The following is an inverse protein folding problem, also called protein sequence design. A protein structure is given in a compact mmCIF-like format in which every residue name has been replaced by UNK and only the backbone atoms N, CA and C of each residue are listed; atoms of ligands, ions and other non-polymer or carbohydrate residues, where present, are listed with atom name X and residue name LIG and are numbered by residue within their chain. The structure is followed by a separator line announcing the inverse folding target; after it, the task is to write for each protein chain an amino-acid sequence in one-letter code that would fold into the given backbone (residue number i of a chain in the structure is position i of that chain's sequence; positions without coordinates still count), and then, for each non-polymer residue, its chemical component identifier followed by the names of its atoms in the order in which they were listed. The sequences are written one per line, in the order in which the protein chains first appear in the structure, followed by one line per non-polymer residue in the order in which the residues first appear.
data_IF_715361273232
#
_entry.id   IF_715361273232
#
_cell.length_a   1.000
_cell.length_b   1.000
_cell.length_c   1.000
_cell.angle_alpha   90.00
_cell.angle_beta   90.00
_cell.angle_gamma   90.00
#
_symmetry.space_group_name_H-M   'P 1'
#
loop_
_entity.id
_entity.type
_entity.pdbx_description
1 polymer ?
#
# COMPACT_ATOMS: atom_id res chain seq x y z
N UNK A 1 -2.30 1.31 -28.60
CA UNK A 1 -1.03 1.63 -27.12
C UNK A 1 -0.94 3.05 -27.41
N UNK A 2 -1.55 3.74 -26.01
CA UNK A 2 -1.20 5.70 -25.99
C UNK A 2 0.67 5.71 -25.18
N UNK A 3 1.40 6.19 -25.18
CA UNK A 3 2.60 6.76 -24.23
C UNK A 3 2.48 7.82 -23.77
N UNK A 4 1.56 7.91 -22.70
CA UNK A 4 1.32 9.00 -21.75
C UNK A 4 2.41 9.41 -21.06
N UNK A 5 3.24 10.79 -21.24
CA UNK A 5 4.42 11.53 -20.10
C UNK A 5 3.43 12.13 -19.09
N UNK A 6 3.74 11.59 -18.05
CA UNK A 6 3.21 12.65 -16.66
C UNK A 6 4.87 13.00 -15.75
N UNK A 7 4.84 13.96 -15.44
CA UNK A 7 5.80 14.54 -14.18
C UNK A 7 5.26 13.77 -12.90
N UNK A 8 5.86 13.54 -12.02
CA UNK A 8 5.54 12.98 -11.01
C UNK A 8 6.83 12.94 -9.70
N UNK A 9 6.57 12.52 -8.66
CA UNK A 9 7.29 12.32 -7.57
C UNK A 9 7.29 11.14 -6.63
N UNK A 10 8.66 10.96 -6.44
CA UNK A 10 9.10 9.47 -5.85
C UNK A 10 8.57 9.70 -4.30
N UNK A 11 8.31 8.62 -3.56
CA UNK A 11 8.01 8.76 -2.12
C UNK A 11 8.35 7.24 -1.66
N UNK A 12 8.89 7.72 -0.10
CA UNK A 12 8.57 5.88 0.27
C UNK A 12 7.43 5.62 0.09
N UNK A 13 7.98 3.78 0.29
CA UNK A 13 7.19 3.35 0.99
C UNK A 13 6.31 2.96 1.84
N UNK A 14 7.03 3.34 3.07
CA UNK A 14 6.70 3.99 4.33
C UNK A 14 7.50 5.10 5.10
N UNK A 15 7.36 5.83 5.41
CA UNK A 15 7.46 7.31 5.53
C UNK A 15 6.46 7.11 7.76
N UNK A 16 7.59 7.21 8.66
CA UNK A 16 7.21 7.12 10.22
C UNK A 16 7.94 7.69 10.56
N UNK A 17 7.28 8.66 11.80
CA UNK A 17 7.98 9.70 13.10
C UNK A 17 8.24 8.44 13.76
N UNK A 18 8.95 8.55 14.25
CA UNK A 18 9.23 7.46 15.91
C UNK A 18 9.16 8.53 16.61
N UNK A 19 8.28 8.10 17.52
CA UNK A 19 7.99 8.99 19.17
C UNK A 19 8.87 7.96 20.50
N UNK A 20 9.00 8.78 21.61
CA UNK A 20 9.04 7.77 22.78
C UNK A 20 7.75 7.25 23.29
N UNK A 21 7.56 6.37 23.72
CA UNK A 21 6.38 6.05 24.30
C UNK A 21 6.30 6.06 26.18
N UNK A 22 7.86 6.14 26.51
CA UNK A 22 7.86 6.64 28.22
C UNK A 22 8.55 8.28 28.22
N UNK A 23 8.37 8.17 29.47
CA UNK A 23 9.42 9.46 29.52
C UNK A 23 11.03 9.25 30.11
N UNK A 24 11.84 9.99 30.23
CA UNK A 24 13.08 9.66 30.88
C UNK A 24 14.48 11.00 29.76
N UNK A 25 15.68 10.29 30.30
CA UNK A 25 16.70 11.34 29.27
C UNK A 25 17.30 10.01 28.12
N UNK A 26 17.63 11.01 27.26
CA UNK A 26 18.24 9.71 26.47
C UNK A 26 19.81 9.19 27.03
N UNK A 27 19.34 8.18 26.71
CA UNK A 27 21.42 7.72 27.49
C UNK A 27 22.01 7.46 26.29
N UNK A 28 21.58 6.83 25.14
CA UNK A 28 22.18 6.55 24.39
C UNK A 28 21.14 6.52 22.49
N UNK A 29 22.53 6.58 21.55
CA UNK A 29 21.71 6.72 20.48
C UNK A 29 22.49 5.76 19.68
N UNK A 30 22.20 4.41 18.88
CA UNK A 30 22.91 3.31 17.58
C UNK A 30 22.90 3.65 16.43
N UNK A 31 21.87 4.43 15.91
CA UNK A 31 21.82 4.52 14.51
C UNK A 31 21.67 6.47 14.10
N UNK A 32 22.29 6.63 13.62
CA UNK A 32 22.76 8.53 13.20
C UNK A 32 22.07 8.83 11.54
N UNK A 33 21.90 9.66 10.93
CA UNK A 33 21.13 9.73 9.47
C UNK A 33 21.60 8.74 8.77
N UNK A 34 20.46 7.98 7.76
CA UNK A 34 21.75 7.63 6.48
C UNK A 34 21.67 5.85 7.09
N UNK A 35 22.21 5.65 8.14
CA UNK A 35 22.08 4.17 8.65
C UNK A 35 20.77 3.12 8.31
N UNK A 36 21.14 2.27 7.87
CA UNK A 36 19.85 1.52 7.31
C UNK A 36 19.95 0.65 9.15
N UNK A 37 18.50 0.14 9.05
CA UNK A 37 18.02 -0.58 9.89
C UNK A 37 16.88 -1.40 9.92
N UNK A 38 17.10 -2.48 10.66
CA UNK A 38 15.75 -3.46 10.49
C UNK A 38 14.98 -3.77 11.32
N UNK A 39 13.87 -3.81 11.32
CA UNK A 39 12.49 -4.07 12.30
C UNK A 39 13.12 -4.63 13.63
N UNK A 40 13.16 -3.69 14.95
CA UNK A 40 13.32 -4.66 15.72
C UNK A 40 14.72 -4.12 16.65
N UNK A 41 15.46 -3.59 15.57
CA UNK A 41 16.81 -2.39 16.09
C UNK A 41 16.46 -1.19 16.89
N UNK A 42 17.39 -1.74 17.84
CA UNK A 42 16.97 -0.43 19.00
C UNK A 42 17.94 0.62 18.45
N UNK A 43 17.14 1.65 17.80
CA UNK A 43 17.73 2.84 17.74
C UNK A 43 17.69 3.80 18.82
N UNK A 44 17.54 3.72 20.26
CA UNK A 44 17.66 4.54 21.11
C UNK A 44 17.30 3.68 22.07
N UNK A 45 18.19 4.96 23.66
CA UNK A 45 18.05 3.60 24.40
C UNK A 45 17.93 5.26 26.12
N UNK A 46 16.33 5.17 26.44
CA UNK A 46 16.18 5.98 27.08
C UNK A 46 15.93 5.75 28.98
N UNK A 47 16.80 6.32 29.55
CA UNK A 47 16.98 6.09 31.16
C UNK A 47 15.79 6.59 32.04
N UNK A 48 15.30 5.52 32.48
CA UNK A 48 14.09 5.32 32.99
C UNK A 48 14.32 5.15 34.87
N UNK A 49 14.66 5.79 35.37
CA UNK A 49 15.02 5.20 36.83
C UNK A 49 14.14 5.39 37.62
N UNK A 50 12.82 6.05 37.32
CA UNK A 50 11.48 6.56 38.20
C UNK A 50 10.76 4.58 37.91
N UNK A 51 10.55 4.43 36.71
CA UNK A 51 9.90 3.25 36.04
C UNK A 51 10.67 2.11 36.85
N UNK A 52 11.92 2.01 36.22
CA UNK A 52 12.62 0.71 36.96
C UNK A 52 12.69 0.64 38.52
N UNK A 53 12.72 1.86 39.11
CA UNK A 53 12.51 1.76 40.78
C UNK A 53 11.02 0.97 41.42
N UNK A 54 9.95 1.70 40.68
CA UNK A 54 8.46 1.14 40.63
C UNK A 54 8.42 -0.78 39.87
N UNK A 55 8.90 -0.81 39.08
CA UNK A 55 9.01 -1.82 38.99
C UNK A 55 9.84 -2.65 40.20
N UNK A 56 11.10 -2.10 40.46
CA UNK A 56 11.16 -3.07 41.71
C UNK A 56 10.98 -3.06 42.94
N UNK A 57 10.01 -2.38 43.25
CA UNK A 57 8.97 -1.78 44.48
C UNK A 57 7.74 -3.12 44.22
N UNK A 58 6.89 -2.84 43.03
CA UNK A 58 6.03 -4.22 42.64
C UNK A 58 6.34 -5.63 42.74
N UNK A 59 7.95 -5.99 41.95
CA UNK A 59 8.23 -7.42 42.30
C UNK A 59 8.62 -7.60 43.29
N UNK A 60 9.04 -6.55 44.45
CA UNK A 60 9.46 -6.87 45.89
C UNK A 60 7.58 -6.94 47.03
N UNK A 61 6.42 -6.18 46.19
CA UNK A 61 5.30 -6.19 47.07
C UNK A 61 4.89 -7.73 46.68
N UNK A 62 4.76 -7.79 44.99
CA UNK A 62 4.04 -9.48 44.70
C UNK A 62 4.39 -10.67 45.73
N UNK A 63 5.63 -10.66 46.49
CA UNK A 63 6.52 -11.47 47.42
C UNK A 63 5.40 -12.13 48.19
N UNK A 64 5.16 -10.87 48.66
CA UNK A 64 3.69 -11.31 50.07
C UNK A 64 2.70 -11.63 49.69
N UNK A 65 1.90 -11.59 48.51
CA UNK A 65 0.60 -12.30 48.22
C UNK A 65 1.03 -13.84 47.85
N UNK A 66 2.42 -14.21 47.11
CA UNK A 66 2.67 -15.16 47.14
C UNK A 66 3.12 -16.18 47.99
N UNK A 67 3.64 -15.37 49.14
CA UNK A 67 4.01 -16.34 50.18
C UNK A 67 2.20 -16.68 50.98
N UNK A 68 1.34 -15.73 50.92
CA UNK A 68 0.36 -15.99 51.67
C UNK A 68 -0.82 -16.76 50.96
N UNK A 69 -0.97 -16.91 49.68
CA UNK A 69 -1.39 -17.61 48.78
C UNK A 69 -0.64 -19.36 49.19
N UNK A 70 0.62 -19.76 49.04
CA UNK A 70 1.06 -20.99 49.33
C UNK A 70 0.76 -21.69 50.69
N UNK A 71 0.44 -20.79 51.75
CA UNK A 71 -0.13 -21.19 53.03
C UNK A 71 -1.48 -21.39 52.87
N UNK A 72 -2.03 -20.32 52.50
CA UNK A 72 -3.73 -20.99 51.85
C UNK A 72 -3.99 -22.12 51.40
N UNK A 73 -2.90 -22.24 50.15
CA UNK A 73 -3.16 -23.54 49.40
C UNK A 73 -2.62 -24.76 50.30
N UNK A 74 -2.09 -24.97 51.00
CA UNK A 74 -1.77 -25.74 52.04
C UNK A 74 -2.89 -26.26 52.91
N UNK A 75 -3.25 -25.29 53.64
CA UNK A 75 -4.40 -25.86 53.99
C UNK A 75 -5.88 -25.65 53.80
N UNK A 76 -6.17 -25.34 52.91
CA UNK A 76 -7.08 -25.74 51.72
C UNK A 76 -7.01 -27.26 51.53
N UNK A 77 -5.40 -27.95 50.78
CA UNK A 77 -4.82 -28.98 50.18
C UNK A 77 -5.42 -30.34 51.99
N UNK A 78 -5.11 -29.85 52.66
CA UNK A 78 -5.13 -30.44 53.76
C UNK A 78 -6.35 -30.46 54.46
N UNK A 79 -7.33 -29.36 54.48
CA UNK A 79 -8.42 -29.41 54.97
C UNK A 79 -9.18 -29.61 54.33
N UNK A 80 -9.43 -29.98 52.61
CA UNK A 80 -10.00 -31.24 51.88
C UNK A 80 -9.78 -32.19 52.04
N UNK A 81 -8.57 -32.84 52.39
CA UNK A 81 -8.62 -34.60 52.74
C UNK A 81 -9.43 -34.92 53.84
N UNK A 82 -9.55 -33.84 54.99
CA UNK A 82 -10.08 -33.80 55.85
C UNK A 82 -11.69 -34.23 56.34
N UNK A 83 -11.93 -33.09 55.11
CA UNK A 83 -13.43 -32.46 54.97
C UNK A 83 -13.88 -34.15 54.24
N UNK A 84 -12.94 -35.18 53.18
CA UNK A 84 -13.47 -36.13 52.66
C UNK A 84 -13.33 -37.23 53.28
N UNK A 85 -12.99 -37.35 54.61
CA UNK A 85 -13.19 -38.32 55.50
C UNK A 85 -13.83 -37.66 56.55
N UNK A 86 -14.77 -36.84 56.73
CA UNK A 86 -15.97 -36.52 57.76
C UNK A 86 -14.80 -35.48 58.97
N UNK A 87 -13.92 -35.21 59.06
CA UNK A 87 -13.07 -34.99 60.37
C UNK A 87 -13.53 -33.40 60.69
N UNK A 88 -13.55 -32.86 59.42
CA UNK A 88 -14.08 -30.95 59.58
C UNK A 88 -15.80 -31.05 58.96
N UNK A 89 -16.12 -29.97 59.91
CA UNK A 89 -17.27 -29.23 59.18
C UNK A 89 -17.40 -28.60 57.72
N UNK A 90 -18.53 -28.80 57.22
CA UNK A 90 -18.44 -27.91 55.73
C UNK A 90 -17.92 -26.27 55.62
N UNK A 91 -18.63 -25.94 56.80
CA UNK A 91 -17.69 -24.57 56.76
C UNK A 91 -16.60 -24.23 56.93
N UNK A 92 -15.71 -25.19 57.36
CA UNK A 92 -14.53 -25.04 57.38
C UNK A 92 -13.66 -25.15 56.69
N UNK A 93 -14.06 -25.95 55.44
CA UNK A 93 -13.89 -26.07 54.25
C UNK A 93 -14.18 -25.46 53.30
N UNK A 94 -15.27 -24.61 53.67
CA UNK A 94 -15.43 -23.58 52.39
C UNK A 94 -14.89 -22.33 52.76
N UNK A 95 -13.97 -22.03 54.34
CA UNK A 95 -13.71 -20.93 54.44
C UNK A 95 -12.12 -21.30 54.03
N UNK A 96 -11.67 -22.44 53.94
CA UNK A 96 -10.29 -22.94 53.54
C UNK A 96 -10.29 -22.15 51.98
N UNK A 97 -11.04 -22.58 51.49
CA UNK A 97 -11.73 -22.95 49.96
C UNK A 97 -11.29 -21.14 49.69
N UNK A 98 -12.49 -20.35 50.53
CA UNK A 98 -12.52 -19.40 50.23
C UNK A 98 -11.36 -18.15 50.21
N UNK A 99 -10.69 -18.33 51.36
CA UNK A 99 -9.67 -17.73 51.42
C UNK A 99 -8.29 -18.19 50.49
N UNK A 100 -8.10 -19.38 50.11
CA UNK A 100 -7.57 -19.79 49.15
C UNK A 100 -7.52 -19.12 47.83
N UNK A 101 -8.89 -19.19 47.23
CA UNK A 101 -9.39 -18.56 45.81
C UNK A 101 -9.38 -16.71 45.89
N UNK A 102 -9.14 -16.42 47.27
CA UNK A 102 -9.10 -15.19 47.78
C UNK A 102 -7.12 -14.38 47.40
N UNK A 103 -6.63 -15.20 47.88
CA UNK A 103 -4.84 -15.07 47.83
C UNK A 103 -4.81 -15.32 46.54
N UNK A 104 -5.14 -15.90 45.89
CA UNK A 104 -4.91 -16.20 44.37
C UNK A 104 -5.48 -15.01 43.72
N UNK A 105 -6.38 -14.70 44.03
CA UNK A 105 -6.71 -13.11 42.93
C UNK A 105 -6.24 -12.10 43.28
N UNK A 106 -5.54 -12.21 44.59
CA UNK A 106 -4.52 -10.57 45.22
C UNK A 106 -3.19 -11.00 43.73
N UNK A 107 -2.41 -12.51 44.42
CA UNK A 107 -1.90 -12.94 43.31
C UNK A 107 -1.73 -12.23 41.94
N UNK A 108 -2.56 -12.41 41.05
CA UNK A 108 -3.18 -12.63 39.85
C UNK A 108 -3.23 -10.65 39.88
N UNK A 109 -3.46 -9.94 40.86
CA UNK A 109 -3.84 -8.76 40.43
C UNK A 109 -2.48 -7.88 40.71
N UNK A 110 -1.42 -8.37 41.54
CA UNK A 110 -0.26 -7.88 41.74
C UNK A 110 0.75 -8.15 40.48
N UNK A 111 0.56 -9.77 40.23
CA UNK A 111 0.66 -9.72 38.70
C UNK A 111 0.68 -9.10 38.02
N UNK A 112 -0.55 -8.59 37.20
CA UNK A 112 -0.81 -7.99 36.33
C UNK A 112 -0.32 -6.22 36.46
N UNK A 113 0.01 -5.71 37.40
CA UNK A 113 0.40 -4.54 38.00
C UNK A 113 2.01 -4.83 37.65
N UNK A 114 2.67 -5.82 38.19
CA UNK A 114 4.27 -6.28 37.57
C UNK A 114 4.48 -6.10 35.99
N UNK A 115 3.42 -6.90 35.46
CA UNK A 115 3.27 -7.30 34.28
C UNK A 115 3.29 -5.11 33.53
N UNK A 116 2.54 -4.74 33.35
CA UNK A 116 2.46 -3.31 33.14
C UNK A 116 3.23 -2.72 33.41
N UNK A 117 4.33 -2.73 34.64
CA UNK A 117 5.75 -1.82 34.51
C UNK A 117 6.31 -2.54 33.58
N UNK A 118 6.67 -3.51 33.56
CA UNK A 118 7.61 -4.58 32.85
C UNK A 118 7.24 -3.55 31.14
N UNK A 119 5.80 -3.78 30.93
CA UNK A 119 5.58 -3.12 29.52
C UNK A 119 5.95 -1.82 29.37
N UNK A 120 5.95 -0.89 30.52
CA UNK A 120 6.54 -0.17 30.76
C UNK A 120 7.98 0.45 30.29
N UNK A 121 8.73 -0.46 31.08
CA UNK A 121 10.25 -0.81 31.14
C UNK A 121 10.53 -1.01 29.81
N UNK A 122 9.85 -1.75 29.37
CA UNK A 122 10.96 -2.42 27.28
C UNK A 122 10.79 -0.97 26.79
N UNK A 123 9.33 0.25 26.63
CA UNK A 123 9.52 1.37 26.22
C UNK A 123 10.60 2.05 26.24
N UNK A 124 11.82 1.73 27.32
CA UNK A 124 13.07 2.36 27.35
C UNK A 124 13.91 2.21 26.11
N UNK A 125 13.68 1.25 25.51
CA UNK A 125 14.52 0.95 24.05
C UNK A 125 13.37 1.11 23.11
N UNK A 126 13.86 2.29 22.28
CA UNK A 126 13.14 2.79 21.02
C UNK A 126 13.86 1.95 19.89
N UNK A 127 12.62 1.28 19.16
CA UNK A 127 12.90 -0.25 18.01
C UNK A 127 12.30 0.64 17.43
N UNK A 128 13.02 0.13 16.00
CA UNK A 128 12.69 -0.04 14.38
C UNK A 128 11.16 -0.77 13.79
N UNK A 129 10.08 -0.03 13.89
CA UNK A 129 8.97 -1.02 13.62
C UNK A 129 8.75 -1.44 11.89
N UNK A 130 9.70 -1.39 11.20
CA UNK A 130 10.06 -1.71 10.00
C UNK A 130 11.88 -1.65 9.39
N UNK A 131 11.92 -2.20 8.54
CA UNK A 131 13.21 -2.12 7.77
C UNK A 131 13.39 -0.83 6.96
N UNK A 132 14.77 -0.29 7.19
CA UNK A 132 14.83 1.50 6.50
C UNK A 132 15.82 2.00 6.86
N UNK A 133 15.75 3.08 6.49
CA UNK A 133 16.61 3.85 6.73
C UNK A 133 16.28 4.91 7.62
N UNK A 134 17.31 5.73 8.30
CA UNK A 134 17.13 6.70 9.36
C UNK A 134 17.55 8.05 8.73
N UNK A 135 16.28 8.62 8.46
CA UNK A 135 15.59 9.62 7.21
C UNK A 135 16.61 11.56 8.50
N UNK A 136 16.11 11.32 9.66
CA UNK A 136 16.02 12.37 10.60
C UNK A 136 16.27 11.64 12.28
N UNK A 137 17.22 12.46 12.73
CA UNK A 137 17.74 12.40 14.01
C UNK A 137 17.58 13.64 14.87
N UNK A 138 15.95 13.78 15.85
CA UNK A 138 15.94 15.19 16.33
C UNK A 138 15.88 15.05 17.87
N UNK A 139 17.13 14.19 18.41
CA UNK A 139 17.38 14.45 19.69
C UNK A 139 18.85 13.93 19.88
N UNK A 140 19.63 14.54 21.08
CA UNK A 140 20.73 14.01 21.43
C UNK A 140 20.82 13.21 23.03
N UNK A 141 21.66 12.63 23.08
CA UNK A 141 22.13 12.39 24.20
C UNK A 141 22.26 13.03 25.41
N UNK A 142 21.71 13.03 26.74
CA UNK A 142 21.08 14.08 27.82
C UNK A 142 20.00 14.87 27.43
N UNK A 143 19.05 14.88 26.52
CA UNK A 143 18.02 15.37 26.46
C UNK A 143 16.99 14.73 26.72
N UNK A 144 16.20 15.52 27.63
CA UNK A 144 14.84 14.92 27.99
C UNK A 144 14.01 15.00 26.90
N UNK A 145 12.96 13.36 27.17
CA UNK A 145 12.07 12.96 26.12
C UNK A 145 10.97 12.83 27.53
N UNK A 146 10.07 13.89 27.26
CA UNK A 146 8.30 13.54 27.32
C UNK A 146 7.63 12.51 26.24
N UNK A 147 7.04 11.36 26.97
CA UNK A 147 6.51 10.63 26.51
C UNK A 147 4.62 11.56 26.11
N UNK A 148 4.42 11.34 24.91
CA UNK A 148 3.39 12.15 24.49
C UNK A 148 3.13 13.48 24.24
N UNK A 149 4.55 13.97 24.02
CA UNK A 149 4.55 15.30 23.37
C UNK A 149 4.64 15.77 22.15
N UNK A 150 4.88 14.67 20.96
CA UNK A 150 4.77 14.47 19.82
C UNK A 150 5.93 15.19 19.10
N UNK A 151 6.75 15.16 20.13
CA UNK A 151 8.36 15.10 20.11
C UNK A 151 9.03 13.69 19.22
N UNK A 152 9.07 14.19 18.26
CA UNK A 152 9.68 12.98 16.91
C UNK A 152 11.05 12.99 17.40
N UNK A 153 11.65 11.46 17.88
CA UNK A 153 13.32 11.62 18.23
C UNK A 153 13.88 11.00 16.98
N UNK A 154 13.23 9.88 15.71
CA UNK A 154 13.57 9.83 14.33
C UNK A 154 12.55 9.56 13.47
N UNK A 155 13.09 10.00 11.94
CA UNK A 155 12.38 9.40 11.36
C UNK A 155 12.86 8.09 10.21
N UNK A 156 11.85 7.44 9.89
CA UNK A 156 12.31 6.05 9.58
C UNK A 156 11.80 5.90 8.03
N UNK A 157 12.12 6.11 7.10
CA UNK A 157 11.81 5.79 5.59
C UNK A 157 12.22 4.36 4.71
N UNK A 158 11.43 3.66 4.54
CA UNK A 158 11.55 2.11 3.71
C UNK A 158 11.78 3.02 2.24
N UNK A 159 12.68 2.42 1.95
CA UNK A 159 13.30 3.38 0.19
C UNK A 159 13.28 2.07 -0.68
N UNK A 160 12.46 0.84 -0.56
CA UNK A 160 12.47 -0.30 -1.07
C UNK A 160 11.60 -1.06 -1.01
N UNK A 161 10.50 -1.27 -1.68
CA UNK A 161 9.83 -0.44 -3.35
C UNK A 161 10.06 1.27 -2.87
N UNK A 162 10.06 1.79 -3.85
CA UNK A 162 9.71 3.27 -3.77
C UNK A 162 7.85 3.79 -4.15
N UNK A 163 7.19 4.27 -3.86
CA UNK A 163 5.86 4.74 -4.69
C UNK A 163 5.99 6.08 -5.59
N UNK A 164 5.49 6.14 -6.23
CA UNK A 164 5.31 7.07 -7.48
C UNK A 164 3.96 7.95 -7.62
N UNK A 165 3.44 9.06 -7.18
CA UNK A 165 2.39 9.58 -7.40
C UNK A 165 2.32 10.32 -8.65
N UNK A 166 1.22 9.91 -9.47
CA UNK A 166 1.20 10.25 -10.56
C UNK A 166 -0.01 11.48 -10.89
N UNK A 167 -0.38 12.72 -11.28
CA UNK A 167 -1.41 12.67 -11.36
C UNK A 167 -2.07 12.79 -13.29
N UNK A 168 -2.84 11.72 -13.60
CA UNK A 168 -3.56 11.18 -14.80
C UNK A 168 -4.37 12.32 -15.11
N UNK A 169 -4.32 12.89 -16.27
CA UNK A 169 -5.43 13.41 -16.93
C UNK A 169 -7.22 12.55 -17.04
N UNK A 170 -8.30 13.37 -17.04
CA UNK A 170 -9.31 12.86 -16.76
C UNK A 170 -9.77 11.99 -18.23
N UNK A 171 -9.32 12.89 -19.43
CA UNK A 171 -9.62 11.97 -20.56
C UNK A 171 -8.71 10.75 -20.92
N UNK A 172 -7.68 10.33 -19.61
CA UNK A 172 -6.76 8.76 -19.79
C UNK A 172 -7.41 8.28 -18.73
N UNK A 173 -8.22 8.59 -17.92
CA UNK A 173 -8.53 7.56 -16.35
C UNK A 173 -9.73 6.63 -16.81
N UNK A 174 -9.78 6.14 -17.87
CA UNK A 174 -10.68 4.98 -18.23
C UNK A 174 -9.62 4.15 -18.54
N UNK A 175 -8.22 4.29 -19.51
CA UNK A 175 -7.31 3.86 -19.78
C UNK A 175 -6.48 3.27 -19.00
N UNK A 176 -6.45 3.32 -17.60
CA UNK A 176 -5.61 3.01 -16.63
C UNK A 176 -6.05 2.27 -16.06
N UNK A 177 -5.38 0.93 -15.68
CA UNK A 177 -5.53 -0.55 -14.99
C UNK A 177 -4.57 -0.34 -13.93
N UNK A 178 -5.29 -1.35 -13.35
CA UNK A 178 -3.81 -2.03 -12.42
C UNK A 178 -2.81 -3.04 -13.28
N UNK A 179 -1.81 -2.59 -13.00
CA UNK A 179 -0.98 -3.76 -13.48
C UNK A 179 -0.14 -3.35 -14.79
N UNK A 180 -0.77 -1.86 -15.35
CA UNK A 180 -0.34 -1.08 -16.45
C UNK A 180 1.64 -0.85 -16.17
N UNK A 181 2.24 -1.22 -17.57
CA UNK A 181 3.54 -1.28 -16.96
C UNK A 181 3.78 0.51 -17.57
N UNK A 182 4.74 1.12 -16.49
CA UNK A 182 5.21 2.38 -16.69
C UNK A 182 7.30 2.38 -16.73
N UNK A 183 7.30 3.53 -17.05
CA UNK A 183 8.68 3.71 -17.60
C UNK A 183 9.14 5.19 -16.46
N UNK A 184 10.31 5.20 -15.82
CA UNK A 184 10.68 5.95 -15.55
C UNK A 184 12.02 6.65 -15.65
N UNK A 185 12.09 8.01 -16.03
CA UNK A 185 13.27 8.85 -15.88
C UNK A 185 13.68 10.11 -15.33
N UNK A 186 14.65 10.09 -14.76
CA UNK A 186 15.24 10.96 -13.54
C UNK A 186 16.19 11.66 -14.29
N UNK A 187 16.68 13.14 -13.92
CA UNK A 187 17.59 13.97 -14.78
C UNK A 187 18.69 13.20 -14.34
N UNK A 188 19.26 12.88 -12.71
CA UNK A 188 20.28 12.49 -12.79
C UNK A 188 20.88 11.01 -13.14
N UNK A 189 20.46 10.25 -13.68
CA UNK A 189 20.77 9.24 -14.98
C UNK A 189 19.68 9.30 -15.51
N UNK A 190 20.36 10.39 -16.65
CA UNK A 190 19.30 10.60 -18.03
C UNK A 190 19.21 8.94 -18.97
N UNK A 191 20.43 8.40 -19.22
CA UNK A 191 20.72 7.10 -20.00
C UNK A 191 19.75 5.88 -18.91
N UNK A 192 19.07 5.79 -17.67
CA UNK A 192 18.82 4.81 -17.08
C UNK A 192 17.54 4.96 -16.95
N UNK A 193 16.43 3.72 -17.19
CA UNK A 193 15.52 3.86 -17.34
C UNK A 193 15.04 2.79 -16.13
N UNK A 194 13.91 3.68 -14.98
CA UNK A 194 13.42 2.45 -14.06
C UNK A 194 12.00 1.43 -14.26
N UNK A 195 12.11 0.78 -14.71
CA UNK A 195 10.26 -0.05 -14.65
C UNK A 195 9.67 -0.19 -13.66
N UNK A 196 8.39 0.22 -13.78
CA UNK A 196 7.50 0.65 -12.63
C UNK A 196 5.96 0.16 -13.17
N UNK A 197 5.15 0.07 -12.49
CA UNK A 197 3.90 -0.71 -12.40
C UNK A 197 2.95 0.27 -12.08
N UNK A 198 1.33 0.02 -11.84
CA UNK A 198 0.03 0.61 -11.57
C UNK A 198 -0.01 -0.44 -10.31
N UNK A 199 -0.01 0.14 -9.14
CA UNK A 199 -0.34 -0.31 -7.93
C UNK A 199 -1.47 -0.12 -7.31
N UNK A 200 -2.47 0.77 -7.78
CA UNK A 200 -3.45 1.59 -7.25
C UNK A 200 -3.63 2.99 -7.94
N UNK A 201 -5.14 3.12 -8.20
CA UNK A 201 -5.61 4.37 -8.40
C UNK A 201 -6.70 5.15 -7.26
N UNK A 202 -6.41 6.18 -7.10
CA UNK A 202 -7.74 6.78 -6.83
C UNK A 202 -9.61 6.21 -6.77
N UNK A 203 -9.24 5.88 -7.71
CA UNK A 203 -11.04 5.53 -8.36
C UNK A 203 -12.22 6.38 -8.21
N UNK A 204 -11.33 7.72 -7.81
CA UNK A 204 -12.51 8.94 -8.05
C UNK A 204 -11.19 10.18 -9.04
N UNK A 205 -12.50 10.44 -10.00
CA UNK A 205 -11.34 12.29 -10.61
C UNK A 205 -11.23 13.14 -9.74
N UNK A 206 -10.37 14.07 -8.57
CA UNK A 206 -10.57 14.81 -8.23
C UNK A 206 -11.10 16.29 -8.94
N UNK A 207 -12.30 16.65 -8.39
CA UNK A 207 -13.27 17.47 -8.48
C UNK A 207 -12.71 18.75 -8.86
N UNK A 208 -11.30 19.27 -8.39
CA UNK A 208 -10.70 20.61 -8.72
C UNK A 208 -9.69 20.49 -10.02
N UNK A 209 -8.49 19.27 -9.73
CA UNK A 209 -7.82 19.20 -10.64
C UNK A 209 -8.24 18.59 -11.90
N UNK A 210 -9.43 17.69 -11.74
CA UNK A 210 -9.67 17.46 -13.07
C UNK A 210 -8.62 15.83 -13.01
N UNK A 211 -8.01 15.36 -12.49
CA UNK A 211 -7.31 14.54 -12.62
C UNK A 211 -7.32 13.31 -11.88
N UNK A 212 -7.21 11.67 -11.90
CA UNK A 212 -7.12 10.42 -11.23
C UNK A 212 -5.85 10.33 -10.63
N UNK A 213 -5.53 10.83 -9.17
CA UNK A 213 -4.36 9.79 -8.71
C UNK A 213 -4.08 8.75 -9.08
N UNK A 214 -2.64 8.07 -9.81
CA UNK A 214 -2.40 6.77 -9.95
C UNK A 214 -1.18 6.52 -9.24
N UNK A 215 -1.30 5.65 -8.37
CA UNK A 215 0.15 5.07 -7.61
C UNK A 215 0.80 4.24 -8.34
N UNK A 216 2.26 4.41 -8.75
CA UNK A 216 3.07 3.44 -9.38
C UNK A 216 3.98 3.50 -8.03
N UNK A 217 4.72 1.60 -8.46
CA UNK A 217 5.33 1.18 -7.28
C UNK A 217 7.02 0.73 -8.27
N UNK A 218 7.88 1.18 -7.67
CA UNK A 218 9.14 1.46 -8.48
C UNK A 218 9.75 0.05 -7.49
N UNK A 219 10.77 -1.24 -7.48
CA UNK A 219 12.13 -1.14 -6.70
C UNK A 219 13.37 -1.13 -7.12
N UNK A 220 13.65 -0.60 -6.20
CA UNK A 220 15.04 0.12 -5.86
C UNK A 220 15.71 -0.33 -4.69
N UNK A 221 16.29 -1.58 -5.12
CA UNK A 221 17.31 -2.80 -4.43
C UNK A 221 18.90 -1.76 -4.05
N UNK A 222 18.92 -1.00 -5.52
CA UNK A 222 20.28 -0.36 -5.40
C UNK A 222 20.43 0.61 -4.54
N UNK A 223 18.88 1.09 -4.45
CA UNK A 223 19.42 2.67 -3.56
C UNK A 223 19.32 4.00 -4.28
N UNK A 224 19.48 3.71 -5.73
CA UNK A 224 19.91 4.86 -6.43
C UNK A 224 18.92 5.55 -6.67
N UNK A 225 17.49 5.33 -6.47
CA UNK A 225 16.53 6.47 -6.41
C UNK A 225 16.33 7.13 -5.08
N UNK A 226 16.75 8.01 -4.70
CA UNK A 226 16.04 8.77 -3.63
C UNK A 226 14.69 9.11 -3.54
N UNK A 227 13.79 9.55 -2.17
CA UNK A 227 12.67 9.67 -1.90
C UNK A 227 12.53 11.64 -2.65
N UNK A 228 11.98 12.09 -2.88
CA UNK A 228 11.07 13.03 -2.83
C UNK A 228 12.11 13.28 -4.56
N UNK A 229 12.86 12.37 -5.21
CA UNK A 229 13.47 13.13 -6.49
C UNK A 229 11.89 13.34 -7.36
N UNK A 230 12.22 13.87 -8.34
CA UNK A 230 11.08 14.47 -9.34
C UNK A 230 11.62 13.62 -10.61
N UNK A 231 10.80 13.01 -11.53
CA UNK A 231 10.81 12.15 -12.43
C UNK A 231 9.36 12.42 -13.49
N UNK A 232 10.10 12.15 -14.90
CA UNK A 232 9.41 11.93 -15.80
C UNK A 232 8.89 10.55 -15.79
N UNK A 233 7.61 10.33 -15.80
CA UNK A 233 6.58 9.07 -15.85
C UNK A 233 6.66 8.80 -17.37
N UNK A 234 6.55 8.03 -17.84
CA UNK A 234 5.93 7.24 -19.52
C UNK A 234 5.18 5.83 -19.00
N UNK A 235 3.73 6.40 -19.26
CA UNK A 235 2.86 5.25 -18.74
C UNK A 235 2.19 4.56 -20.16
N UNK A 236 2.20 3.43 -19.88
CA UNK A 236 2.28 2.79 -21.16
C UNK A 236 0.54 2.33 -21.20
N UNK A 237 -0.42 2.64 -21.88
CA UNK A 237 -1.76 2.57 -21.68
C UNK A 237 -2.61 1.73 -22.68
N UNK A 238 -2.78 0.66 -22.48
CA UNK A 238 -3.76 -0.27 -23.58
C UNK A 238 -5.06 0.39 -24.17
N UNK A 239 -4.84 0.87 -25.06
CA UNK A 239 -6.69 1.10 -25.98
C UNK A 239 -7.21 -0.02 -26.57
N UNK A 240 -8.41 -0.35 -26.22
CA UNK A 240 -8.58 -1.44 -27.37
C UNK A 240 -8.33 -1.17 -28.78
N UNK A 241 -8.10 -2.05 -29.77
CA UNK A 241 -7.43 -1.84 -30.81
C UNK A 241 -8.68 -0.47 -31.54
N UNK A 242 -8.42 0.83 -31.73
CA UNK A 242 -9.36 1.12 -32.73
C UNK A 242 -8.75 0.93 -34.03
N UNK A 243 -9.44 0.42 -34.67
CA UNK A 243 -9.22 0.04 -36.29
C UNK A 243 -8.55 1.40 -36.85
N UNK A 244 -7.97 1.37 -37.32
CA UNK A 244 -7.77 2.45 -38.45
C UNK A 244 -7.66 2.18 -40.21
N UNK A 245 -8.71 2.75 -40.86
CA UNK A 245 -9.04 2.86 -42.04
C UNK A 245 -9.00 4.03 -42.81
N UNK A 246 -8.82 3.49 -44.24
CA UNK A 246 -8.97 5.25 -45.21
C UNK A 246 -9.83 5.44 -45.10
N UNK A 247 -10.10 6.92 -44.84
CA UNK A 247 -11.40 8.11 -44.77
C UNK A 247 -11.87 7.67 -46.61
N UNK A 248 -11.31 7.16 -47.35
CA UNK A 248 -12.32 6.91 -48.66
C UNK A 248 -13.43 5.61 -48.25
N UNK A 249 -13.58 5.45 -47.01
CA UNK A 249 -14.17 3.80 -47.11
C UNK A 249 -15.38 4.24 -46.61
N UNK A 250 -15.65 5.26 -46.01
CA UNK A 250 -16.32 6.03 -45.39
C UNK A 250 -17.99 6.28 -46.19
N UNK A 251 -19.20 5.94 -45.70
CA UNK A 251 -20.03 6.19 -46.17
C UNK A 251 -20.47 7.11 -45.58
N UNK A 252 -21.52 8.04 -46.10
CA UNK A 252 -22.46 9.10 -44.95
C UNK A 252 -23.60 8.71 -45.67
N UNK A 253 -24.33 8.03 -45.27
CA UNK A 253 -26.04 7.34 -45.41
C UNK A 253 -26.59 8.32 -44.04
N UNK A 254 -27.12 9.45 -43.88
CA UNK A 254 -27.60 10.07 -43.00
C UNK A 254 -26.88 10.87 -42.25
N UNK A 255 -27.52 10.95 -40.95
CA UNK A 255 -26.38 11.58 -39.55
C UNK A 255 -25.34 10.71 -39.20
N UNK A 256 -25.04 9.50 -39.38
CA UNK A 256 -24.51 8.91 -39.05
C UNK A 256 -23.09 8.02 -39.73
N UNK A 257 -21.92 7.92 -39.51
CA UNK A 257 -20.72 7.68 -40.34
C UNK A 257 -20.70 5.78 -40.35
N UNK A 258 -21.20 5.24 -42.04
CA UNK A 258 -21.03 3.69 -42.02
C UNK A 258 -19.70 3.19 -42.76
N UNK A 259 -19.91 2.18 -42.79
CA UNK A 259 -18.75 1.88 -43.57
C UNK A 259 -18.83 -0.06 -44.46
N UNK A 260 -18.91 -0.14 -45.75
CA UNK A 260 -19.22 -1.20 -46.25
C UNK A 260 -18.29 -2.30 -46.06
N UNK A 261 -18.63 -3.16 -45.26
CA UNK A 261 -17.95 -4.38 -44.91
C UNK A 261 -18.58 -5.27 -45.82
N UNK A 262 -17.13 -6.21 -46.24
CA UNK A 262 -17.77 -7.43 -47.44
C UNK A 262 -17.44 -8.98 -46.44
N UNK A 263 -18.36 -9.79 -46.95
CA UNK A 263 -18.65 -10.96 -45.93
C UNK A 263 -17.84 -12.07 -46.97
N UNK A 264 -17.52 -13.22 -46.66
CA UNK A 264 -16.87 -14.41 -47.28
C UNK A 264 -17.48 -14.73 -48.67
N UNK A 265 -18.99 -14.54 -48.57
CA UNK A 265 -19.90 -14.85 -49.72
C UNK A 265 -19.80 -13.69 -50.74
N UNK A 266 -18.95 -12.66 -50.03
CA UNK A 266 -19.64 -11.71 -51.40
C UNK A 266 -20.32 -10.76 -51.15
N UNK A 267 -21.15 -10.77 -50.03
CA UNK A 267 -21.93 -9.90 -49.29
C UNK A 267 -22.10 -8.55 -48.74
N UNK A 268 -22.59 -7.40 -49.09
CA UNK A 268 -22.27 -6.39 -48.44
C UNK A 268 -22.63 -6.19 -46.88
N UNK A 269 -22.08 -5.81 -45.81
CA UNK A 269 -23.08 -5.20 -44.51
C UNK A 269 -22.61 -3.77 -45.09
N UNK A 270 -23.65 -2.74 -44.51
CA UNK A 270 -23.54 -1.97 -44.34
C UNK A 270 -23.66 -1.77 -42.61
N UNK A 271 -22.34 -1.46 -42.22
CA UNK A 271 -22.07 -1.42 -40.43
C UNK A 271 -21.82 0.40 -39.96
N UNK A 272 -22.42 0.65 -38.94
CA UNK A 272 -22.11 1.98 -38.14
C UNK A 272 -21.34 1.71 -37.63
N UNK A 273 -20.24 3.01 -37.79
CA UNK A 273 -18.88 3.05 -36.90
C UNK A 273 -18.79 4.01 -36.11
N UNK A 274 -18.12 3.79 -34.84
CA UNK A 274 -17.98 5.44 -34.15
C UNK A 274 -16.65 5.76 -34.35
N UNK A 275 -16.80 6.89 -34.54
CA UNK A 275 -14.86 7.41 -35.19
C UNK A 275 -14.67 8.08 -33.95
N UNK A 276 -13.44 8.21 -33.52
CA UNK A 276 -13.18 8.61 -32.13
C UNK A 276 -11.81 9.65 -32.67
N UNK A 277 -10.98 9.02 -33.92
CA UNK A 277 -10.19 10.54 -34.54
C UNK A 277 -10.15 10.87 -35.84
N UNK A 278 -9.95 11.55 -36.42
CA UNK A 278 -9.82 12.24 -37.73
C UNK A 278 -8.03 12.49 -38.24
N UNK A 279 -7.97 12.03 -38.81
CA UNK A 279 -6.17 11.99 -39.43
C UNK A 279 -6.02 12.23 -40.81
N UNK A 280 -7.62 13.34 -41.28
CA UNK A 280 -7.26 13.25 -42.63
C UNK A 280 -7.52 12.11 -43.60
N UNK A 281 -6.07 11.98 -43.76
CA UNK A 281 -6.78 10.72 -45.00
C UNK A 281 -6.94 9.31 -43.99
N UNK A 282 -7.20 9.02 -43.02
CA UNK A 282 -6.85 7.77 -42.33
C UNK A 282 -8.55 8.50 -41.20
N UNK A 283 -9.01 7.53 -40.87
CA UNK A 283 -9.68 7.37 -39.17
C UNK A 283 -9.95 6.36 -38.47
N UNK A 284 -9.49 6.47 -37.00
CA UNK A 284 -9.64 5.68 -36.28
C UNK A 284 -11.18 5.41 -35.45
N UNK A 285 -11.35 4.18 -35.96
CA UNK A 285 -12.85 3.55 -35.63
C UNK A 285 -12.54 3.06 -34.02
N UNK A 286 -13.53 3.12 -33.40
CA UNK A 286 -13.78 2.19 -31.93
C UNK A 286 -14.39 1.26 -31.49
N UNK A 287 -15.82 1.43 -32.45
CA UNK A 287 -16.61 0.22 -32.46
C UNK A 287 -17.09 0.13 -33.73
N UNK A 288 -17.76 -1.47 -34.13
CA UNK A 288 -17.87 -1.77 -35.08
C UNK A 288 -17.59 -2.13 -36.09
N UNK A 289 -16.02 -2.46 -36.36
CA UNK A 289 -14.95 -3.15 -37.24
C UNK A 289 -14.36 -4.12 -36.23
N UNK A 290 -13.83 -5.15 -36.98
CA UNK A 290 -12.45 -5.92 -36.66
C UNK A 290 -11.33 -5.56 -37.36
N UNK A 291 -9.92 -5.89 -37.14
CA UNK A 291 -8.97 -6.08 -38.11
C UNK A 291 -9.19 -7.09 -39.22
N UNK A 292 -9.93 -8.17 -38.93
CA UNK A 292 -10.41 -8.77 -39.61
C UNK A 292 -11.17 -8.63 -41.27
N UNK A 293 -11.69 -7.30 -41.16
CA UNK A 293 -12.89 -7.30 -41.53
C UNK A 293 -12.50 -6.52 -43.01
N UNK A 294 -13.13 -7.07 -44.04
CA UNK A 294 -12.57 -6.64 -45.96
C UNK A 294 -13.83 -5.05 -45.85
N UNK A 295 -13.05 -3.94 -46.02
CA UNK A 295 -13.92 -2.74 -46.34
C UNK A 295 -13.60 -2.27 -47.58
N UNK A 296 -14.99 -1.72 -48.29
CA UNK A 296 -14.89 -1.06 -49.40
C UNK A 296 -14.69 -0.10 -50.09
N UNK A 297 -13.14 -0.14 -50.70
CA UNK A 297 -12.78 1.25 -50.98
C UNK A 297 -13.53 2.29 -51.93
N UNK A 298 -13.95 3.70 -52.08
CA UNK A 298 -14.72 4.15 -52.62
C UNK A 298 -16.44 3.64 -53.01
N UNK A 299 -16.69 3.47 -51.97
CA UNK A 299 -18.18 2.82 -51.92
C UNK A 299 -18.93 3.58 -52.78
N UNK A 300 -19.90 2.93 -54.13
CA UNK A 300 -21.00 3.74 -54.92
C UNK A 300 -21.63 4.35 -53.91
N UNK A 301 -22.64 5.54 -54.04
CA UNK A 301 -23.52 5.95 -53.49
C UNK A 301 -24.57 5.53 -54.20
N UNK A 302 -25.54 4.83 -52.55
CA UNK A 302 -26.45 4.09 -53.08
C UNK A 302 -25.92 2.81 -52.87
N UNK A 303 -24.98 2.48 -52.39
CA UNK A 303 -24.53 1.06 -51.72
C UNK A 303 -25.83 0.43 -50.45
N UNK A 304 -26.37 -0.49 -51.18
CA UNK A 304 -27.70 -1.02 -50.04
C UNK A 304 -26.56 -2.24 -49.49
N UNK A 305 -27.32 -2.62 -48.11
CA UNK A 305 -27.47 -3.52 -47.50
C UNK A 305 -27.77 -4.59 -48.19
N UNK A 306 -26.75 -6.24 -48.30
CA UNK A 306 -27.04 -6.77 -48.79
C UNK A 306 -26.89 -7.29 -50.41
N UNK A 307 -25.99 -6.06 -50.82
CA UNK A 307 -25.29 -6.34 -52.04
C UNK A 307 -24.66 -7.03 -52.62
N UNK A 308 -24.25 -7.78 -53.65
CA UNK A 308 -23.53 -8.62 -53.86
C UNK A 308 -22.51 -8.08 -54.76
N UNK A 309 -20.81 -7.82 -54.10
CA UNK A 309 -19.99 -7.09 -54.89
C UNK A 309 -18.78 -8.66 -55.35
N UNK A 310 -18.21 -8.43 -56.16
CA UNK A 310 -17.13 -9.06 -56.83
C UNK A 310 -15.63 -8.25 -56.05
N UNK A 311 -15.21 -9.22 -55.32
CA UNK A 311 -13.42 -8.59 -54.83
C UNK A 311 -12.66 -8.54 -56.12
N UNK A 312 -12.34 -7.14 -56.59
CA UNK A 312 -11.11 -6.84 -57.45
C UNK A 312 -9.76 -6.65 -56.68
N UNK A 313 -8.69 -7.58 -56.95
CA UNK A 313 -7.79 -7.46 -56.24
C UNK A 313 -7.01 -6.23 -56.38
N UNK A 314 -6.74 -5.64 -55.20
CA UNK A 314 -6.50 -4.08 -54.98
C UNK A 314 -4.82 -4.14 -55.57
N UNK A 315 -5.11 -2.86 -56.41
CA UNK A 315 -3.58 -2.54 -56.82
C UNK A 315 -2.79 -2.10 -55.63
N UNK A 316 -2.02 -2.88 -54.99
CA UNK A 316 -0.85 -2.05 -53.67
C UNK A 316 -0.39 -0.85 -54.82
N UNK A 317 -0.73 0.43 -54.40
CA UNK A 317 -0.24 1.61 -54.25
C UNK A 317 0.94 1.66 -53.69
N UNK A 318 2.27 2.29 -53.95
CA UNK A 318 3.27 2.49 -53.13
C UNK A 318 3.09 3.20 -51.98
N UNK A 319 4.09 3.31 -51.19
CA UNK A 319 4.49 3.81 -49.69
C UNK A 319 4.78 5.52 -50.36
#
# INVERSE_FOLDING_TARGET
MILLQLPGQTMPYTDAPIFAQTSGYLKAWYFDIGAKVKAGDVLAEIDTPEVDQQLAQARAQLGVPKAARELAQVTYDRDQQLFKTNVIAAQDFDTAASNYHGSEATVIADQAMVNRLEALEAFKNVTAPFDGIVTARNTDIGAYVPSGSGMQLFRLARTSPLRVYVDTPEAFAPLVHLGDEATLSVNQFPAQKFAAHVVATSGAINPTSKRLLTELEVPNETGKLQPGAFVQITLRLHTSAAVTIPAKTLLFESDEPAVGVVHSDGMVEIRKIRITRDLGRRVQVAQGLSESDQLIINPPGGLANGAIVTIAKARSEPM
#
